data_IF_712603823561
#
_entry.id   IF_712603823561
#
_cell.length_a   1.000
_cell.length_b   1.000
_cell.length_c   1.000
_cell.angle_alpha   90.00
_cell.angle_beta   90.00
_cell.angle_gamma   90.00
#
_symmetry.space_group_name_H-M   'P 1'
#
loop_
_entity.id
_entity.type
_entity.pdbx_description
1 polymer ?
#
# COMPACT_ATOMS: atom_id res chain seq x y z
N UNK A 1 -0.17 -16.37 6.96
CA UNK A 1 -0.22 -17.17 5.24
C UNK A 1 -0.33 -15.55 4.86
N UNK A 2 0.02 -15.17 3.84
CA UNK A 2 -0.36 -14.21 2.95
C UNK A 2 -1.06 -14.55 1.93
N UNK A 3 -1.71 -13.66 1.03
CA UNK A 3 -3.08 -13.63 0.37
C UNK A 3 -1.95 -14.54 -1.40
N UNK A 4 -2.44 -15.97 -1.64
CA UNK A 4 -1.78 -15.83 -2.94
C UNK A 4 -1.53 -14.96 -4.01
N UNK A 5 -2.64 -13.72 -3.76
CA UNK A 5 -2.33 -12.70 -4.91
C UNK A 5 -2.07 -11.53 -4.50
N UNK A 6 -0.74 -11.78 -3.42
CA UNK A 6 -0.39 -10.62 -3.15
C UNK A 6 1.30 -11.23 -3.40
N UNK A 7 1.84 -10.16 -4.48
CA UNK A 7 3.41 -10.81 -4.73
C UNK A 7 4.04 -10.09 -3.92
N UNK A 8 5.11 -10.63 -3.53
CA UNK A 8 5.89 -10.82 -2.42
C UNK A 8 6.69 -9.78 -2.51
N UNK A 9 6.83 -9.37 -3.62
CA UNK A 9 7.62 -8.05 -4.32
C UNK A 9 7.11 -7.13 -4.17
N UNK A 10 5.69 -6.84 -4.11
CA UNK A 10 5.20 -5.48 -3.98
C UNK A 10 4.96 -4.52 -2.40
N UNK A 11 5.41 -5.41 -1.61
CA UNK A 11 5.74 -5.07 -0.24
C UNK A 11 7.70 -5.13 -0.24
N UNK A 12 7.61 -3.52 0.33
CA UNK A 12 9.04 -3.76 0.77
C UNK A 12 8.95 -3.55 2.13
N UNK A 13 9.62 -4.26 3.07
CA UNK A 13 9.66 -4.22 4.81
C UNK A 13 11.39 -3.77 4.68
N UNK A 14 11.17 -2.74 5.65
CA UNK A 14 12.76 -2.09 6.31
C UNK A 14 13.15 -2.59 7.96
N UNK A 15 13.72 -3.64 7.87
CA UNK A 15 13.82 -4.27 9.60
C UNK A 15 14.77 -2.86 9.69
N UNK A 16 14.68 -2.23 11.37
CA UNK A 16 15.38 -1.24 12.27
C UNK A 16 15.49 0.07 11.53
N UNK A 17 14.28 0.16 10.87
CA UNK A 17 13.59 1.38 10.35
C UNK A 17 13.59 2.64 11.21
N UNK A 18 14.91 3.17 11.89
CA UNK A 18 14.38 4.22 12.54
C UNK A 18 14.24 5.87 12.21
N UNK A 19 13.21 5.74 10.87
CA UNK A 19 12.65 6.69 10.54
C UNK A 19 11.45 6.65 11.76
N UNK A 20 10.44 8.15 10.95
CA UNK A 20 9.11 8.35 11.62
C UNK A 20 7.78 8.19 10.52
N UNK A 21 8.42 7.01 9.36
CA UNK A 21 7.24 6.89 8.90
C UNK A 21 7.21 5.20 9.08
N UNK A 22 5.96 4.83 9.01
CA UNK A 22 5.58 3.35 9.17
C UNK A 22 4.64 2.69 8.07
N UNK A 23 4.06 3.75 7.54
CA UNK A 23 3.59 3.16 5.90
C UNK A 23 3.97 4.40 4.86
N UNK A 24 4.14 4.01 3.67
CA UNK A 24 4.53 4.85 2.70
C UNK A 24 4.16 4.28 1.36
N UNK A 25 3.08 4.98 0.49
CA UNK A 25 2.80 4.56 -1.17
C UNK A 25 3.23 6.32 -1.81
N UNK A 26 4.04 5.45 -2.72
CA UNK A 26 4.60 6.47 -4.12
C UNK A 26 4.27 5.59 -5.39
N UNK A 27 3.32 6.58 -5.81
CA UNK A 27 2.70 6.55 -7.39
C UNK A 27 2.10 5.09 -6.94
N UNK A 28 1.02 4.54 -5.77
CA UNK A 28 0.46 3.46 -6.06
C UNK A 28 -0.78 2.93 -7.02
N UNK A 29 -0.37 2.24 -7.71
CA UNK A 29 -1.46 1.43 -8.75
C UNK A 29 -1.94 -0.06 -8.27
N UNK A 30 -3.19 -0.16 -8.13
CA UNK A 30 -3.61 -1.43 -7.23
C UNK A 30 -4.93 -2.06 -8.71
N UNK A 31 -4.78 -2.98 -9.17
CA UNK A 31 -5.70 -3.75 -9.80
C UNK A 31 -5.92 -5.24 -9.44
N UNK A 32 -7.50 -5.54 -10.23
CA UNK A 32 -7.68 -7.08 -9.15
C UNK A 32 -7.12 -8.19 -10.39
N UNK A 33 -6.89 -7.55 -11.81
CA UNK A 33 -6.75 -8.67 -12.67
C UNK A 33 -4.92 -8.28 -13.22
N UNK A 34 -4.28 -9.25 -12.93
CA UNK A 34 -2.78 -9.03 -13.30
C UNK A 34 -2.68 -8.93 -14.91
N UNK A 35 -3.95 -8.78 -15.09
CA UNK A 35 -3.64 -9.33 -17.03
C UNK A 35 -3.95 -7.98 -17.63
N UNK A 36 -5.06 -7.49 -16.94
CA UNK A 36 -5.63 -6.06 -17.75
C UNK A 36 -5.06 -4.93 -17.01
N UNK A 37 -4.58 -3.94 -17.92
CA UNK A 37 -4.59 -2.57 -17.46
C UNK A 37 -5.31 -1.85 -16.69
N UNK A 38 -6.23 -2.45 -16.20
CA UNK A 38 -8.05 -1.68 -15.87
C UNK A 38 -7.10 -1.69 -13.90
N UNK A 39 -7.06 -0.01 -13.75
CA UNK A 39 -6.24 0.57 -12.07
C UNK A 39 -8.03 0.39 -11.66
N UNK A 40 -8.04 -0.56 -10.71
CA UNK A 40 -9.08 -0.66 -9.30
C UNK A 40 -9.02 0.84 -8.70
N UNK A 41 -7.77 1.16 -7.62
CA UNK A 41 -7.37 1.92 -7.06
C UNK A 41 -5.92 2.75 -7.54
N UNK A 42 -6.00 4.03 -7.48
CA UNK A 42 -4.80 4.54 -7.69
C UNK A 42 -5.00 5.65 -6.18
N UNK A 43 -3.20 5.86 -5.87
CA UNK A 43 -2.77 6.47 -4.39
C UNK A 43 -1.57 7.19 -5.11
N UNK A 44 -1.94 8.70 -5.62
CA UNK A 44 -0.33 9.09 -5.84
C UNK A 44 0.45 9.04 -4.56
N UNK A 45 0.33 9.56 -3.62
CA UNK A 45 1.13 9.76 -2.41
C UNK A 45 -0.04 9.34 -0.81
N UNK A 46 0.43 8.58 -0.38
CA UNK A 46 0.29 8.34 1.37
C UNK A 46 0.88 7.88 2.11
N UNK A 47 1.56 9.00 3.13
CA UNK A 47 2.33 8.78 4.11
C UNK A 47 1.62 8.88 6.02
N UNK A 48 1.32 7.42 6.14
CA UNK A 48 1.34 7.50 7.59
C UNK A 48 2.58 7.46 8.79
N UNK A 49 2.91 7.89 9.84
CA UNK A 49 3.95 7.96 10.49
C UNK A 49 3.86 7.58 11.86
N UNK A 50 4.58 7.03 12.86
CA UNK A 50 4.81 6.38 13.89
C UNK A 50 3.63 6.98 15.00
N UNK A 51 2.40 6.60 15.28
CA UNK A 51 1.91 6.80 16.39
C UNK A 51 0.40 7.40 15.83
N UNK A 52 0.45 7.59 14.27
CA UNK A 52 -0.78 8.05 13.98
C UNK A 52 -1.66 7.19 13.56
N UNK A 53 -3.27 7.60 14.04
CA UNK A 53 -4.19 6.76 13.85
C UNK A 53 -5.03 7.58 12.55
N UNK A 54 -4.95 6.13 11.41
CA UNK A 54 -5.28 6.13 10.13
C UNK A 54 -6.87 5.62 9.58
N UNK A 55 -7.47 5.89 9.28
CA UNK A 55 -8.97 5.15 8.65
C UNK A 55 -8.74 5.40 7.37
N UNK A 56 -9.16 4.47 6.29
CA UNK A 56 -9.55 4.13 4.91
C UNK A 56 -11.12 4.13 4.90
N UNK A 57 -11.76 5.54 4.29
CA UNK A 57 -12.89 5.72 3.99
C UNK A 57 -13.43 5.66 2.56
N UNK A 58 -14.95 4.95 2.44
CA UNK A 58 -15.36 5.30 0.83
C UNK A 58 -16.78 5.00 1.34
N UNK A 59 -17.42 5.22 -0.21
CA UNK A 59 -18.68 5.61 -0.17
C UNK A 59 -19.42 3.91 0.04
N UNK A 60 -20.70 3.43 0.30
CA UNK A 60 -20.82 2.58 -0.30
C UNK A 60 -21.73 2.10 -1.40
#
# INVERSE_FOLDING_TARGET
MSSTEMDANAVQREENCDGNIAVEIKDGKFSWDDKEENEALTVDELVIKKGDHAAVVGTV
#
